data_IF_061958220799
#
_entry.id   IF_061958220799
#
_cell.length_a   1.000
_cell.length_b   1.000
_cell.length_c   1.000
_cell.angle_alpha   90.00
_cell.angle_beta   90.00
_cell.angle_gamma   90.00
#
_symmetry.space_group_name_H-M   'P 1'
#
loop_
_entity.id
_entity.type
_entity.pdbx_description
1 polymer ?
#
# COMPACT_ATOMS: atom_id res chain seq x y z
N UNK A 1 -45.45 8.97 53.98
CA UNK A 1 -45.07 8.72 52.59
C UNK A 1 -43.95 9.72 52.55
N UNK A 2 -42.31 9.00 52.37
CA UNK A 2 -41.16 9.37 52.51
C UNK A 2 -40.30 8.75 51.33
N UNK A 3 -39.57 9.79 50.80
CA UNK A 3 -38.09 9.85 49.94
C UNK A 3 -38.03 8.74 48.50
N UNK A 4 -38.17 10.15 47.50
CA UNK A 4 -37.82 9.86 46.01
C UNK A 4 -36.19 8.96 45.98
N UNK A 5 -36.01 8.08 45.39
CA UNK A 5 -34.82 7.64 45.38
C UNK A 5 -34.57 7.63 43.81
N UNK A 6 -33.94 8.54 43.04
CA UNK A 6 -33.56 8.55 41.72
C UNK A 6 -32.20 7.92 41.61
N UNK A 7 -32.10 6.58 41.33
CA UNK A 7 -30.28 6.17 41.13
C UNK A 7 -29.66 6.77 39.99
N UNK A 8 -29.16 7.76 39.77
CA UNK A 8 -28.69 8.17 38.22
C UNK A 8 -27.25 7.37 38.44
N UNK A 9 -27.67 6.63 37.89
CA UNK A 9 -26.61 5.65 37.10
C UNK A 9 -25.04 6.18 36.52
N UNK A 10 -24.27 6.74 36.82
CA UNK A 10 -23.37 7.61 35.98
C UNK A 10 -22.14 6.87 35.47
N UNK A 11 -22.85 6.03 34.34
CA UNK A 11 -21.75 5.61 33.48
C UNK A 11 -20.95 5.99 32.38
N UNK A 12 -19.31 6.08 33.44
CA UNK A 12 -18.20 6.45 33.04
C UNK A 12 -17.70 6.35 32.06
N UNK A 13 -18.04 6.73 31.15
CA UNK A 13 -17.44 6.13 29.37
C UNK A 13 -15.90 6.50 29.55
N UNK A 14 -14.65 5.56 30.13
CA UNK A 14 -13.19 5.38 29.94
C UNK A 14 -13.25 5.13 28.43
N UNK A 15 -13.26 6.74 27.89
CA UNK A 15 -12.62 7.16 26.31
C UNK A 15 -10.88 7.14 26.35
N UNK A 16 -10.54 5.48 25.93
CA UNK A 16 -9.58 5.31 26.13
C UNK A 16 -8.65 5.62 24.85
N UNK A 17 -7.92 6.85 24.66
CA UNK A 17 -7.48 7.71 24.17
C UNK A 17 -5.93 6.51 23.12
N UNK A 18 -6.09 5.84 22.40
CA UNK A 18 -4.83 5.12 21.93
C UNK A 18 -4.60 6.25 21.27
N UNK A 19 -3.14 7.08 21.49
CA UNK A 19 -2.39 7.72 20.81
C UNK A 19 -1.93 6.30 20.13
N UNK A 20 -2.14 6.16 19.08
CA UNK A 20 -1.38 5.48 17.95
C UNK A 20 -0.11 6.19 17.69
N UNK A 21 0.59 5.86 18.28
CA UNK A 21 2.08 5.87 17.79
C UNK A 21 2.65 5.32 16.18
N UNK A 22 2.31 6.51 15.39
CA UNK A 22 2.43 6.30 14.47
C UNK A 22 3.74 6.34 13.89
N UNK A 23 4.01 5.07 13.45
CA UNK A 23 5.56 5.20 12.68
C UNK A 23 5.52 5.83 11.49
N UNK A 24 6.14 6.80 11.57
CA UNK A 24 7.13 7.98 10.63
C UNK A 24 7.32 6.88 9.78
N UNK A 25 7.54 7.08 8.25
CA UNK A 25 8.03 6.25 7.38
C UNK A 25 9.19 7.15 6.81
N UNK A 26 10.47 6.19 7.24
CA UNK A 26 12.00 7.06 7.16
C UNK A 26 12.55 6.53 5.49
N UNK A 27 12.65 7.16 4.59
CA UNK A 27 13.08 6.89 3.45
C UNK A 27 14.74 6.63 3.62
N UNK A 28 15.48 5.34 3.33
CA UNK A 28 16.46 5.17 2.48
C UNK A 28 17.19 6.26 2.56
N UNK A 29 18.26 6.76 3.63
CA UNK A 29 19.32 7.56 3.09
C UNK A 29 19.75 7.88 1.90
N UNK A 30 19.44 8.09 0.99
CA UNK A 30 20.22 8.35 -0.75
C UNK A 30 20.48 6.91 -1.25
N UNK A 31 19.83 5.81 -0.86
CA UNK A 31 19.83 4.60 -1.64
C UNK A 31 18.86 4.74 -2.50
N UNK A 32 18.49 3.44 -3.17
CA UNK A 32 17.38 3.15 -4.17
C UNK A 32 16.50 1.92 -3.30
N UNK A 33 15.33 2.01 -3.32
CA UNK A 33 14.90 1.04 -2.52
C UNK A 33 14.39 0.21 -3.60
N UNK A 34 14.39 -1.21 -3.14
CA UNK A 34 13.84 -1.77 -3.88
C UNK A 34 12.69 -2.84 -3.19
N UNK A 35 11.16 -3.06 -3.77
CA UNK A 35 10.00 -3.29 -3.49
C UNK A 35 9.93 -4.66 -4.35
N UNK A 36 10.14 -5.73 -3.81
CA UNK A 36 9.29 -6.77 -4.32
C UNK A 36 8.18 -7.55 -4.00
N UNK A 37 7.16 -7.81 -4.93
CA UNK A 37 5.90 -8.24 -4.74
C UNK A 37 5.92 -9.84 -3.84
N UNK A 38 5.58 -10.20 -2.69
CA UNK A 38 5.44 -11.06 -1.88
C UNK A 38 4.33 -11.50 -2.20
N UNK A 39 3.11 -10.81 -2.14
CA UNK A 39 2.24 -11.46 -2.28
C UNK A 39 0.38 -11.07 -3.22
N UNK A 40 0.26 -11.86 -3.63
CA UNK A 40 -1.57 -11.57 -4.50
C UNK A 40 -2.32 -12.26 -3.71
N UNK A 41 -3.65 -11.64 -3.38
CA UNK A 41 -4.84 -12.24 -3.35
C UNK A 41 -5.65 -11.77 -4.42
N UNK A 42 -6.82 -12.89 -4.92
CA UNK A 42 -8.24 -12.39 -5.56
C UNK A 42 -9.18 -12.16 -4.85
N UNK A 43 -10.41 -12.39 -5.20
CA UNK A 43 -11.73 -11.89 -5.08
C UNK A 43 -12.60 -13.03 -3.91
N UNK A 44 -11.88 -14.27 -4.38
CA UNK A 44 -12.32 -15.32 -3.66
C UNK A 44 -11.55 -15.69 -2.12
N UNK A 45 -12.40 -16.14 -0.99
CA UNK A 45 -11.85 -16.29 0.28
C UNK A 45 -10.57 -17.59 -0.12
N UNK A 46 -9.55 -17.65 0.77
CA UNK A 46 -8.29 -18.03 0.59
C UNK A 46 -7.91 -18.17 -1.06
N UNK A 47 -7.71 -17.07 -1.58
CA UNK A 47 -7.60 -17.02 -2.93
C UNK A 47 -5.38 -15.78 -3.08
N UNK A 48 -5.35 -16.33 -1.73
CA UNK A 48 -3.73 -15.62 -1.69
C UNK A 48 -2.45 -17.32 -2.39
N UNK A 49 -1.82 -16.07 -2.95
CA UNK A 49 -0.75 -16.83 -3.53
C UNK A 49 0.77 -16.17 -3.19
N UNK A 50 1.38 -16.79 -3.21
CA UNK A 50 2.76 -16.08 -2.61
C UNK A 50 3.93 -17.03 -3.73
N UNK A 51 5.34 -16.21 -3.76
CA UNK A 51 6.11 -16.72 -4.51
C UNK A 51 6.05 -17.67 -6.03
N UNK A 52 6.68 -18.42 -6.34
CA UNK A 52 5.90 -19.00 -7.42
C UNK A 52 4.43 -19.55 -8.01
N UNK A 53 3.49 -19.80 -7.19
CA UNK A 53 2.23 -19.46 -7.21
C UNK A 53 1.50 -17.95 -7.60
N UNK A 54 2.40 -17.05 -7.49
CA UNK A 54 1.66 -15.75 -8.18
C UNK A 54 1.58 -15.71 -9.54
N UNK A 55 0.67 -15.04 -10.46
CA UNK A 55 0.61 -15.42 -11.68
C UNK A 55 1.35 -14.01 -12.39
N UNK A 56 2.36 -13.62 -11.52
CA UNK A 56 3.64 -13.33 -12.41
C UNK A 56 4.66 -12.76 -10.48
N UNK A 57 5.72 -12.23 -10.89
CA UNK A 57 6.62 -11.80 -10.14
C UNK A 57 6.77 -10.05 -10.78
N UNK A 58 6.83 -9.32 -9.60
CA UNK A 58 7.21 -7.63 -10.31
C UNK A 58 7.49 -7.20 -8.85
N UNK A 59 8.87 -6.35 -9.30
CA UNK A 59 9.44 -5.27 -8.53
C UNK A 59 9.03 -3.96 -8.54
N UNK A 60 9.45 -3.03 -7.76
CA UNK A 60 9.39 -1.21 -7.87
C UNK A 60 10.92 -1.14 -7.47
N UNK A 61 11.99 -0.14 -8.48
CA UNK A 61 12.68 0.65 -7.83
C UNK A 61 12.51 2.14 -7.71
N UNK A 62 12.49 2.58 -6.36
CA UNK A 62 11.93 3.42 -5.93
C UNK A 62 13.53 4.81 -5.65
N UNK A 63 13.72 5.59 -6.60
CA UNK A 63 14.84 6.34 -6.22
C UNK A 63 14.77 8.00 -5.85
N UNK A 64 15.53 8.04 -5.42
CA UNK A 64 15.48 9.40 -4.61
C UNK A 64 15.35 10.45 -5.21
N UNK A 65 15.98 10.73 -6.25
CA UNK A 65 15.35 11.52 -7.40
C UNK A 65 14.32 11.57 -7.70
N UNK A 66 13.43 11.15 -7.28
CA UNK A 66 12.14 11.34 -7.71
C UNK A 66 11.44 10.17 -8.95
N UNK A 67 12.60 9.48 -9.46
CA UNK A 67 11.99 8.58 -10.49
C UNK A 67 11.55 7.20 -10.00
N UNK A 68 10.92 6.16 -10.53
CA UNK A 68 10.93 5.02 -10.29
C UNK A 68 10.89 4.27 -11.63
N UNK A 69 11.15 2.64 -11.22
CA UNK A 69 11.46 1.75 -12.69
C UNK A 69 10.74 1.07 -12.10
N UNK A 70 9.69 -0.04 -12.80
CA UNK A 70 9.14 -1.31 -12.78
C UNK A 70 9.07 -1.93 -13.21
N UNK A 71 9.13 -3.56 -13.22
CA UNK A 71 9.45 -4.74 -13.34
C UNK A 71 8.30 -5.91 -13.81
N UNK A 72 7.91 -6.36 -14.44
CA UNK A 72 6.85 -7.48 -14.56
C UNK A 72 7.32 -8.63 -15.53
N UNK A 73 7.61 -9.74 -14.71
CA UNK A 73 7.60 -11.03 -15.60
C UNK A 73 6.40 -11.57 -15.03
N UNK A 74 6.01 -12.06 -16.88
CA UNK A 74 4.86 -12.96 -16.36
C UNK A 74 5.12 -13.96 -18.08
N UNK A 75 4.60 -15.11 -17.98
CA UNK A 75 5.12 -15.77 -19.13
C UNK A 75 5.96 -16.19 -19.86
N UNK A 76 7.53 -15.70 -18.84
CA UNK A 76 8.87 -15.54 -19.49
C UNK A 76 8.97 -14.43 -19.94
N UNK A 77 7.84 -13.41 -20.57
CA UNK A 77 7.80 -11.97 -20.83
C UNK A 77 7.98 -11.04 -19.77
N UNK A 78 9.14 -10.37 -19.85
CA UNK A 78 9.34 -9.06 -19.23
C UNK A 78 8.80 -7.82 -20.00
N UNK A 79 8.18 -6.92 -19.10
CA UNK A 79 7.64 -5.76 -19.44
C UNK A 79 7.87 -4.67 -18.38
N UNK A 80 8.61 -3.21 -18.64
CA UNK A 80 9.13 -2.37 -17.89
C UNK A 80 8.04 -0.98 -18.07
N UNK A 81 8.22 -0.45 -16.82
CA UNK A 81 7.74 0.86 -16.75
C UNK A 81 8.18 1.82 -16.22
N UNK A 82 8.46 3.22 -16.79
CA UNK A 82 9.29 4.26 -15.44
C UNK A 82 8.17 5.75 -15.84
N UNK A 83 8.82 6.61 -14.67
CA UNK A 83 7.94 7.26 -14.39
C UNK A 83 8.88 8.14 -13.33
N UNK A 84 7.67 8.99 -12.64
CA UNK A 84 7.78 9.96 -11.12
C UNK A 84 6.90 9.17 -10.23
N UNK A 85 7.52 9.68 -9.14
CA UNK A 85 6.53 9.36 -7.93
C UNK A 85 6.77 10.65 -6.83
N UNK A 86 5.56 10.75 -6.10
CA UNK A 86 5.99 11.49 -5.16
C UNK A 86 4.92 10.97 -3.84
N UNK A 87 6.17 10.99 -2.14
CA UNK A 87 5.38 10.76 -1.28
C UNK A 87 4.38 11.62 -1.01
N UNK A 88 3.61 10.86 0.11
CA UNK A 88 1.88 12.10 0.29
C UNK A 88 2.06 11.26 1.57
N UNK A 89 2.09 12.18 2.65
CA UNK A 89 1.80 12.14 4.13
C UNK A 89 0.35 12.92 4.70
N UNK A 90 -0.79 12.11 4.85
CA UNK A 90 -1.91 12.81 5.04
C UNK A 90 -2.45 12.25 6.11
N UNK A 91 -2.27 12.51 7.34
CA UNK A 91 -2.82 12.37 8.99
C UNK A 91 -1.61 11.14 8.95
N UNK A 92 -2.51 9.96 9.05
CA UNK A 92 -2.38 8.57 8.87
C UNK A 92 -1.61 7.78 7.94
N UNK A 93 -2.19 8.69 6.78
CA UNK A 93 -1.90 7.93 5.93
C UNK A 93 -0.81 8.47 4.98
N UNK A 94 0.02 7.08 4.49
CA UNK A 94 1.30 7.40 3.48
C UNK A 94 1.59 6.53 2.35
N UNK A 95 1.41 7.21 1.14
CA UNK A 95 1.36 6.64 -0.07
C UNK A 95 2.18 7.55 -1.15
N UNK A 96 2.48 6.96 -1.72
CA UNK A 96 3.11 7.32 -2.96
C UNK A 96 2.40 7.26 -4.39
N UNK A 97 2.41 8.22 -4.56
CA UNK A 97 1.30 8.70 -5.85
C UNK A 97 2.75 8.40 -7.41
N UNK A 98 2.44 7.66 -7.94
CA UNK A 98 3.09 7.04 -9.08
C UNK A 98 2.53 7.96 -10.24
N UNK A 99 3.32 8.36 -11.14
CA UNK A 99 2.63 9.25 -12.80
C UNK A 99 3.83 8.26 -13.71
N UNK A 100 3.29 7.16 -14.57
CA UNK A 100 3.75 6.65 -15.62
C UNK A 100 4.09 7.86 -16.20
N UNK A 101 5.46 7.53 -16.70
CA UNK A 101 5.69 8.05 -18.62
C UNK A 101 5.86 6.82 -20.01
N UNK A 102 5.99 5.54 -19.24
CA UNK A 102 6.01 4.46 -20.40
C UNK A 102 5.59 3.24 -19.59
N UNK A 103 4.86 2.47 -20.51
CA UNK A 103 4.72 1.17 -19.68
C UNK A 103 3.23 0.80 -18.75
N UNK A 104 2.19 1.84 -19.55
CA UNK A 104 1.28 1.85 -18.86
C UNK A 104 0.46 1.16 -18.84
N UNK A 105 0.92 -0.02 -19.29
CA UNK A 105 -0.27 -1.21 -19.47
C UNK A 105 0.17 -1.92 -17.98
N UNK A 106 1.16 -1.78 -17.10
CA UNK A 106 1.80 -2.19 -16.01
C UNK A 106 0.81 -1.47 -14.45
N UNK A 107 0.13 -0.38 -14.95
CA UNK A 107 -0.33 0.14 -13.95
C UNK A 107 -1.90 -0.74 -13.29
N UNK A 108 -1.13 -0.78 -11.84
CA UNK A 108 -2.37 -1.27 -11.54
C UNK A 108 -2.99 -0.44 -10.26
N UNK A 109 -4.07 0.22 -11.39
CA UNK A 109 -4.79 1.19 -10.68
C UNK A 109 -5.73 1.43 -11.51
N UNK A 110 -7.46 2.36 -10.68
CA UNK A 110 -8.19 2.78 -11.40
C UNK A 110 -8.71 3.89 -11.30
N UNK A 111 -7.33 4.89 -10.50
CA UNK A 111 -7.40 6.29 -10.75
C UNK A 111 -7.41 6.70 -12.38
N UNK A 112 -7.02 6.08 -13.07
CA UNK A 112 -7.16 6.72 -14.62
C UNK A 112 -5.92 7.42 -14.75
N UNK A 113 -5.79 8.42 -16.33
CA UNK A 113 -4.75 8.91 -16.28
C UNK A 113 -3.01 8.52 -16.22
N UNK A 114 -2.97 7.65 -16.28
CA UNK A 114 -1.65 7.28 -16.04
C UNK A 114 -0.84 7.35 -14.68
N UNK A 115 -1.81 6.84 -13.53
CA UNK A 115 -1.51 7.19 -12.12
C UNK A 115 -1.68 5.60 -11.45
N UNK A 116 -0.68 5.60 -10.42
CA UNK A 116 -0.74 4.58 -9.51
C UNK A 116 -1.17 4.75 -8.09
N UNK A 117 -1.30 4.35 -7.16
CA UNK A 117 -1.30 4.49 -5.55
C UNK A 117 -0.69 3.48 -5.23
N UNK A 118 0.54 3.13 -4.49
CA UNK A 118 1.21 2.96 -3.67
C UNK A 118 1.11 3.08 -1.63
N UNK A 119 0.36 2.48 -1.54
CA UNK A 119 -0.30 2.74 0.48
C UNK A 119 0.68 2.05 1.10
N UNK A 120 1.37 2.85 2.23
CA UNK A 120 2.58 2.55 2.87
C UNK A 120 2.06 2.11 4.32
N UNK A 121 2.13 1.10 4.84
CA UNK A 121 1.69 0.44 6.40
C UNK A 121 2.74 -0.30 6.87
N UNK A 122 3.24 -0.24 7.99
CA UNK A 122 4.43 -1.34 8.68
C UNK A 122 5.49 -1.71 7.83
N UNK A 123 5.59 -0.52 7.07
CA UNK A 123 6.67 -1.35 5.99
C UNK A 123 6.53 -1.90 4.81
N UNK A 124 5.41 -1.90 4.50
CA UNK A 124 4.21 -3.06 3.13
C UNK A 124 4.11 -1.97 2.30
N UNK A 125 4.16 -1.94 0.87
CA UNK A 125 3.40 -1.16 0.43
C UNK A 125 2.64 -2.31 -0.13
N UNK A 126 1.13 -1.55 -0.39
CA UNK A 126 -0.13 -1.75 -0.66
C UNK A 126 -0.41 -1.69 -2.23
N UNK A 127 -0.96 -2.06 -3.22
CA UNK A 127 -1.28 -1.69 -4.48
C UNK A 127 -2.75 -1.09 -4.46
N UNK A 128 -3.01 -0.72 -5.06
CA UNK A 128 -4.46 0.47 -5.20
C UNK A 128 -5.81 -0.68 -6.22
N UNK A 129 -5.01 -1.56 -6.93
CA UNK A 129 -6.05 -2.44 -7.56
C UNK A 129 -7.15 -3.20 -7.36
N UNK A 130 -7.18 -3.28 -6.15
CA UNK A 130 -7.91 -4.17 -5.27
C UNK A 130 -9.35 -3.34 -5.30
N UNK A 131 -9.15 -2.23 -5.02
CA UNK A 131 -10.24 -1.16 -4.96
C UNK A 131 -11.10 -1.57 -6.06
N UNK A 132 -10.87 -1.92 -6.92
CA UNK A 132 -11.65 -1.99 -8.41
C UNK A 132 -11.27 -3.46 -8.99
N UNK A 133 -11.95 -4.25 -7.93
CA UNK A 133 -11.83 -6.03 -8.67
C UNK A 133 -10.52 -6.43 -9.05
N UNK A 134 -9.63 -5.60 -9.31
CA UNK A 134 -8.37 -6.43 -9.36
C UNK A 134 -7.35 -7.22 -8.00
N UNK A 135 -6.25 -7.67 -8.57
CA UNK A 135 -5.94 -8.66 -7.13
C UNK A 135 -5.26 -7.73 -5.65
N UNK A 136 -5.81 -8.05 -4.56
CA UNK A 136 -4.00 -7.40 -4.33
C UNK A 136 -2.95 -7.73 -4.04
N UNK A 137 -1.93 -6.70 -3.95
CA UNK A 137 -0.80 -6.95 -4.22
C UNK A 137 0.04 -6.40 -2.80
N UNK A 138 0.71 -6.84 -2.07
CA UNK A 138 1.53 -6.88 -1.30
C UNK A 138 2.98 -6.63 -1.53
N UNK A 139 3.70 -5.78 -1.35
CA UNK A 139 5.50 -5.93 -1.62
C UNK A 139 6.16 -5.68 -0.54
N UNK A 140 7.48 -6.35 -0.21
CA UNK A 140 8.24 -5.79 0.56
C UNK A 140 9.73 -4.94 0.59
N UNK A 141 10.12 -4.53 1.43
CA UNK A 141 11.69 -3.73 1.03
C UNK A 141 12.50 -5.07 0.95
N UNK A 142 13.49 -5.22 0.39
CA UNK A 142 14.38 -6.01 -0.14
C UNK A 142 15.96 -4.89 -0.02
N UNK A 143 16.79 -5.59 1.09
CA UNK A 143 18.27 -5.06 1.03
C UNK A 143 19.23 -5.15 0.08
#
# INVERSE_FOLDING_TARGET
>A
MRTIVIILSFFVLFSCNSNSDVEEYIPLEGGIERWELVRMTGSLINSETTGDEMSWQEYYLINPDGSFFKSRQRDGVITQATGTHILIQEGQQVYFELTYLTGEELIASCLGNGKEILSLRNQVLFGSWNACDGPGLEYRLVD
#
